data_IF_681758514238
#
_entry.id   IF_681758514238
#
_cell.length_a   1.000
_cell.length_b   1.000
_cell.length_c   1.000
_cell.angle_alpha   90.00
_cell.angle_beta   90.00
_cell.angle_gamma   90.00
#
_symmetry.space_group_name_H-M   'P 1'
#
loop_
_entity.id
_entity.type
_entity.pdbx_description
1 polymer ?
#
# COMPACT_ATOMS: atom_id res chain seq x y z
N UNK A 1 57.05 -37.19 18.76
CA UNK A 1 55.33 -36.98 18.92
C UNK A 1 55.42 -35.27 18.73
N UNK A 2 54.81 -35.32 17.55
CA UNK A 2 53.42 -34.85 17.00
C UNK A 2 53.44 -33.52 17.61
N UNK A 3 52.88 -32.21 16.93
CA UNK A 3 52.97 -31.85 15.51
C UNK A 3 52.17 -30.80 15.05
N UNK A 4 52.60 -29.84 14.19
CA UNK A 4 52.16 -28.80 13.45
C UNK A 4 50.47 -28.26 13.59
N UNK A 5 50.60 -27.34 14.06
CA UNK A 5 49.31 -26.10 12.89
C UNK A 5 48.76 -24.81 14.03
N UNK A 6 49.67 -23.67 12.62
CA UNK A 6 48.67 -23.14 12.12
C UNK A 6 47.33 -22.57 12.20
N UNK A 7 47.55 -21.40 13.28
CA UNK A 7 46.62 -20.63 14.00
C UNK A 7 45.38 -20.10 12.96
N UNK A 8 44.86 -20.49 12.42
CA UNK A 8 43.65 -19.44 11.10
C UNK A 8 42.52 -19.09 12.10
N UNK A 9 43.22 -17.33 11.89
CA UNK A 9 42.19 -16.78 12.57
C UNK A 9 40.51 -16.73 11.65
N UNK A 10 39.75 -17.27 12.03
CA UNK A 10 38.37 -17.44 11.33
C UNK A 10 37.61 -16.92 12.00
N UNK A 11 37.78 -14.92 10.85
CA UNK A 11 36.62 -14.17 11.16
C UNK A 11 35.25 -14.38 10.86
N UNK A 12 34.80 -14.66 11.88
CA UNK A 12 33.19 -14.39 11.43
C UNK A 12 32.64 -13.44 11.42
N UNK A 13 32.25 -13.04 10.07
CA UNK A 13 31.50 -12.05 9.11
C UNK A 13 29.59 -12.30 9.86
N UNK A 14 29.30 -11.95 10.44
CA UNK A 14 28.01 -11.71 11.09
C UNK A 14 27.64 -11.42 10.22
N UNK A 15 26.77 -11.94 9.02
CA UNK A 15 26.10 -11.13 7.70
C UNK A 15 24.08 -11.44 8.72
N UNK A 16 24.41 -10.60 9.14
CA UNK A 16 22.76 -10.51 9.76
C UNK A 16 22.19 -10.02 8.65
N UNK A 17 20.83 -11.04 8.05
CA UNK A 17 19.73 -10.29 7.23
C UNK A 17 19.38 -8.94 7.75
N UNK A 18 20.14 -8.12 6.82
CA UNK A 18 18.98 -7.15 6.78
C UNK A 18 17.84 -7.24 6.70
N UNK A 19 16.83 -7.49 7.50
CA UNK A 19 15.41 -7.32 7.04
C UNK A 19 15.16 -5.91 6.60
N UNK A 20 15.83 -5.27 5.23
CA UNK A 20 15.64 -3.77 4.72
C UNK A 20 13.60 -3.85 5.15
N UNK A 21 13.66 -3.01 5.79
CA UNK A 21 12.09 -2.46 6.41
C UNK A 21 11.62 -2.16 5.41
N UNK A 22 11.14 -3.45 4.16
CA UNK A 22 9.99 -2.78 3.94
C UNK A 22 8.80 -1.71 4.53
N UNK A 23 9.21 -0.69 4.62
CA UNK A 23 8.26 0.55 4.87
C UNK A 23 7.44 0.78 3.87
N UNK A 24 6.80 -0.11 2.86
CA UNK A 24 6.27 0.05 1.47
C UNK A 24 5.22 -1.04 1.80
N UNK A 25 4.11 -0.08 2.25
CA UNK A 25 2.62 -0.53 2.23
C UNK A 25 2.24 -1.77 1.82
N UNK A 26 2.65 -2.92 2.21
CA UNK A 26 1.84 -4.49 2.60
C UNK A 26 1.53 -4.57 3.29
N UNK A 27 0.64 -3.86 3.86
CA UNK A 27 -0.64 -4.23 4.50
C UNK A 27 -1.59 -4.65 3.37
N UNK A 28 -1.55 -5.95 2.92
CA UNK A 28 -2.91 -6.45 2.65
C UNK A 28 -3.75 -5.79 1.50
N UNK A 29 -3.29 -5.70 0.39
CA UNK A 29 -4.86 -5.08 -0.25
C UNK A 29 -5.96 -5.56 -0.04
N UNK A 30 -7.13 -4.85 0.62
CA UNK A 30 -8.33 -5.55 1.10
C UNK A 30 -8.31 -6.22 -0.91
N UNK A 31 -9.13 -7.05 -0.53
CA UNK A 31 -9.40 -7.99 -1.72
C UNK A 31 -10.74 -7.26 -2.25
N UNK A 32 -11.14 -6.89 -3.59
CA UNK A 32 -12.18 -6.47 -3.92
C UNK A 32 -13.55 -6.96 -3.22
N UNK A 33 -14.42 -6.13 -3.11
CA UNK A 33 -15.57 -6.50 -2.76
C UNK A 33 -15.70 -6.40 -1.18
N UNK A 34 -14.69 -6.44 -0.62
CA UNK A 34 -14.32 -6.49 0.86
C UNK A 34 -14.16 -5.23 2.03
N UNK A 35 -14.04 -4.52 1.10
CA UNK A 35 -14.31 -2.99 1.44
C UNK A 35 -15.71 -2.66 2.48
N UNK A 36 -15.42 -1.62 2.92
CA UNK A 36 -16.59 -1.19 3.38
C UNK A 36 -16.98 -0.58 2.36
N UNK A 37 -18.88 0.12 2.44
CA UNK A 37 -19.22 1.02 1.88
C UNK A 37 -19.33 2.07 1.93
N UNK A 38 -19.21 3.88 1.13
CA UNK A 38 -19.08 4.61 1.56
C UNK A 38 -20.12 5.25 2.88
N UNK A 39 -19.05 6.09 3.58
CA UNK A 39 -19.95 6.33 4.98
C UNK A 39 -19.64 5.45 6.06
N UNK A 40 -18.96 4.32 5.72
CA UNK A 40 -18.71 3.42 6.64
C UNK A 40 -16.93 2.51 6.91
N UNK A 41 -16.47 2.62 8.05
CA UNK A 41 -15.63 2.07 8.13
C UNK A 41 -15.38 0.82 8.31
N UNK A 42 -14.31 -0.12 8.47
CA UNK A 42 -13.96 -1.57 8.73
C UNK A 42 -12.70 -1.77 9.51
N UNK A 43 -12.48 -2.30 10.62
CA UNK A 43 -11.36 -2.68 11.61
C UNK A 43 -11.18 -4.22 10.45
N UNK A 44 -10.10 -4.08 10.00
CA UNK A 44 -9.05 -4.61 9.29
C UNK A 44 -8.00 -5.34 9.98
N UNK A 45 -8.06 -6.73 10.48
CA UNK A 45 -7.33 -7.27 11.48
C UNK A 45 -6.10 -8.10 10.54
N UNK A 46 -4.91 -8.01 10.90
CA UNK A 46 -3.51 -8.73 10.02
C UNK A 46 -3.80 -9.72 11.09
N UNK A 47 -3.50 -11.28 9.92
CA UNK A 47 -3.39 -12.61 9.88
C UNK A 47 -4.68 -13.04 9.98
N UNK A 48 -6.08 -12.63 9.74
CA UNK A 48 -7.33 -12.98 9.87
C UNK A 48 -7.82 -12.79 8.14
N UNK A 49 -8.72 -14.20 8.12
CA UNK A 49 -8.92 -14.38 6.54
C UNK A 49 -9.90 -13.80 5.96
N UNK A 50 -9.75 -12.71 4.92
CA UNK A 50 -11.47 -11.98 4.53
C UNK A 50 -12.45 -12.46 4.84
N UNK A 51 -12.54 -13.62 4.74
CA UNK A 51 -14.37 -14.19 5.06
C UNK A 51 -14.75 -14.14 6.78
N UNK A 52 -13.56 -13.82 7.27
CA UNK A 52 -13.88 -14.03 9.18
C UNK A 52 -13.62 -12.90 9.69
N UNK A 53 -13.27 -11.12 8.63
CA UNK A 53 -12.94 -10.31 9.16
C UNK A 53 -14.16 -9.65 9.57
N UNK A 54 -14.32 -8.47 10.39
CA UNK A 54 -15.67 -8.15 11.25
C UNK A 54 -15.78 -6.94 10.48
N UNK A 55 -17.31 -7.43 10.43
CA UNK A 55 -18.32 -6.46 9.77
C UNK A 55 -18.11 -5.12 9.76
N UNK A 56 -18.25 -4.03 8.68
CA UNK A 56 -18.38 -2.83 8.39
C UNK A 56 -19.13 -1.88 9.56
N UNK A 57 -18.80 -1.04 10.40
CA UNK A 57 -19.26 -0.37 11.27
C UNK A 57 -19.11 1.00 10.87
N UNK A 58 -19.81 1.72 12.00
CA UNK A 58 -19.33 3.24 12.00
C UNK A 58 -17.94 4.04 12.42
N UNK A 59 -17.73 4.96 12.01
CA UNK A 59 -16.09 5.43 11.67
C UNK A 59 -15.92 6.02 12.66
N UNK A 60 -16.35 6.38 14.08
CA UNK A 60 -16.07 6.93 15.37
C UNK A 60 -15.89 5.65 16.01
N UNK A 61 -16.87 4.67 15.59
CA UNK A 61 -16.58 2.68 16.24
C UNK A 61 -15.34 2.62 16.07
N UNK A 62 -15.16 1.99 14.67
CA UNK A 62 -14.13 1.59 14.09
C UNK A 62 -13.01 2.01 14.74
N UNK A 63 -12.77 3.60 14.88
CA UNK A 63 -11.23 4.51 15.44
C UNK A 63 -11.34 4.04 16.71
N UNK A 64 -12.34 4.20 17.91
CA UNK A 64 -12.20 4.11 19.07
C UNK A 64 -11.93 2.71 19.45
N UNK A 65 -12.39 1.53 18.59
CA UNK A 65 -12.35 -0.13 19.07
C UNK A 65 -11.34 -0.72 18.46
N UNK A 66 -10.29 0.20 17.48
CA UNK A 66 -9.21 -0.33 16.50
C UNK A 66 -8.21 -1.23 17.91
N UNK A 67 -8.06 -2.83 17.53
CA UNK A 67 -6.91 -3.62 18.37
C UNK A 67 -5.67 -3.03 17.75
N UNK A 68 -4.60 -3.12 18.28
CA UNK A 68 -3.24 -3.04 18.40
C UNK A 68 -2.61 -3.76 16.75
N UNK A 69 -3.66 -4.82 16.65
CA UNK A 69 -3.27 -5.67 15.25
C UNK A 69 -4.44 -5.65 14.14
N UNK A 70 -4.75 -4.35 14.69
CA UNK A 70 -5.48 -3.43 12.92
C UNK A 70 -5.43 -2.51 12.97
N UNK A 71 -6.20 -2.21 11.12
CA UNK A 71 -6.00 -0.93 10.81
C UNK A 71 -7.52 -0.70 10.31
N UNK A 72 -7.75 0.68 10.43
CA UNK A 72 -9.36 1.28 10.16
C UNK A 72 -8.99 1.72 8.56
N UNK A 73 -10.26 0.79 7.58
CA UNK A 73 -10.33 1.26 6.67
C UNK A 73 -11.47 2.07 6.63
N UNK A 74 -11.75 2.93 5.46
CA UNK A 74 -12.81 4.07 5.09
C UNK A 74 -13.04 3.69 3.91
N UNK A 75 -14.44 3.74 3.55
CA UNK A 75 -14.89 3.15 2.25
C UNK A 75 -14.98 4.32 1.73
N UNK A 76 -14.62 5.43 1.80
CA UNK A 76 -14.77 7.06 0.89
C UNK A 76 -13.47 6.76 0.10
N UNK A 77 -12.32 6.16 1.05
CA UNK A 77 -11.12 6.02 -0.21
C UNK A 77 -11.38 4.93 -1.14
N UNK A 78 -11.92 4.54 -1.21
CA UNK A 78 -12.39 3.66 -2.46
C UNK A 78 -12.64 3.84 -3.63
N UNK A 79 -14.21 4.55 -3.35
CA UNK A 79 -14.82 5.37 -4.18
C UNK A 79 -13.59 6.92 -4.92
N UNK A 80 -12.88 6.98 -3.86
CA UNK A 80 -11.92 8.31 -4.35
C UNK A 80 -11.35 7.31 -5.45
N UNK A 81 -10.35 6.09 -5.21
CA UNK A 81 -9.35 5.56 -5.83
C UNK A 81 -10.22 5.01 -7.42
N UNK A 82 -11.07 4.57 -7.20
CA UNK A 82 -11.85 4.30 -8.65
C UNK A 82 -12.58 5.15 -9.03
N UNK A 83 -12.61 6.74 -9.01
CA UNK A 83 -13.02 7.76 -9.93
C UNK A 83 -11.59 8.53 -9.81
N UNK A 84 -10.62 8.28 -9.59
CA UNK A 84 -9.15 8.50 -10.16
C UNK A 84 -8.72 8.32 -11.63
N UNK A 85 -9.10 7.04 -11.73
CA UNK A 85 -8.56 6.03 -12.74
C UNK A 85 -9.40 6.34 -13.86
N UNK A 86 -10.53 6.52 -13.54
CA UNK A 86 -11.77 6.99 -14.99
C UNK A 86 -10.85 8.33 -15.31
N UNK A 87 -10.12 9.37 -14.72
CA UNK A 87 -10.29 10.69 -14.97
C UNK A 87 -8.37 10.79 -15.61
N UNK A 88 -7.87 9.97 -15.38
CA UNK A 88 -6.72 8.97 -15.85
C UNK A 88 -6.37 8.87 -17.37
N UNK A 89 -7.76 8.55 -17.92
CA UNK A 89 -7.61 8.00 -19.30
C UNK A 89 -8.05 9.13 -19.99
N UNK A 90 -8.50 10.40 -19.60
CA UNK A 90 -9.13 11.17 -20.34
C UNK A 90 -8.44 12.69 -20.45
N UNK A 91 -6.96 12.57 -19.83
CA UNK A 91 -6.70 13.54 -19.42
C UNK A 91 -4.93 14.02 -20.49
N UNK A 92 -4.68 13.54 -21.41
CA UNK A 92 -3.49 14.02 -22.42
C UNK A 92 -3.59 15.20 -22.72
N UNK A 93 -3.66 15.91 -21.97
CA UNK A 93 -3.09 17.67 -22.05
C UNK A 93 -1.72 18.06 -22.40
N UNK A 94 -1.19 18.02 -23.36
CA UNK A 94 0.41 17.92 -23.63
C UNK A 94 0.69 19.05 -23.59
N UNK A 95 1.44 18.95 -22.68
CA UNK A 95 1.90 20.76 -21.95
C UNK A 95 3.53 20.71 -23.00
N UNK A 96 3.61 22.39 -23.14
CA UNK A 96 5.00 22.50 -24.10
C UNK A 96 6.08 22.40 -22.35
N UNK A 97 7.58 22.73 -22.90
CA UNK A 97 8.41 22.24 -21.91
C UNK A 97 8.63 23.96 -20.71
N UNK A 98 7.04 24.58 -21.32
CA UNK A 98 6.72 25.69 -19.90
C UNK A 98 5.34 25.73 -19.51
N UNK A 99 5.11 24.48 -19.82
CA UNK A 99 3.59 24.06 -19.04
C UNK A 99 2.46 24.59 -19.28
N UNK A 100 2.23 25.24 -20.24
CA UNK A 100 1.14 25.84 -21.41
C UNK A 100 0.71 24.41 -22.33
N UNK A 101 -0.65 24.00 -21.95
CA UNK A 101 -1.15 23.44 -22.98
C UNK A 101 -1.01 23.77 -24.36
N UNK A 102 -0.85 22.16 -24.99
CA UNK A 102 -0.54 22.94 -26.80
C UNK A 102 -2.01 23.57 -27.71
N UNK A 103 -1.91 24.14 -28.03
CA UNK A 103 -3.45 24.62 -28.59
C UNK A 103 -3.39 24.01 -30.10
N UNK A 104 -4.16 23.13 -30.26
CA UNK A 104 -4.21 22.13 -31.06
C UNK A 104 -4.59 23.38 -32.74
N UNK A 105 -3.97 24.23 -32.90
CA UNK A 105 -4.43 24.81 -33.89
C UNK A 105 -4.38 23.97 -35.35
N UNK A 106 -4.83 22.53 -35.54
CA UNK A 106 -4.75 21.83 -36.30
C UNK A 106 -5.76 20.53 -36.83
N UNK A 107 -7.26 21.30 -37.22
CA UNK A 107 -7.87 20.55 -37.63
C UNK A 107 -8.94 21.35 -38.28
N UNK A 108 -8.41 21.44 -39.61
CA UNK A 108 -9.12 21.59 -41.13
C UNK A 108 -7.84 21.00 -42.05
N UNK A 109 -8.25 20.27 -43.38
CA UNK A 109 -9.17 20.49 -44.02
C UNK A 109 -10.53 19.49 -44.16
#
# INVERSE_FOLDING_TARGET
MKNTALTLILSLALTAPLAAQERGQKGDRIPPGQQPPPGMCRIWLDGVPPGQQPAPTDCPTAVRNRPPNGRVIFGDDYVKRMQGDDRADHGGRDHDKNGKPKNDERKHP
#
